data_IF_498469054299
#
_entry.id   IF_498469054299
#
_cell.length_a   1.000
_cell.length_b   1.000
_cell.length_c   1.000
_cell.angle_alpha   90.00
_cell.angle_beta   90.00
_cell.angle_gamma   90.00
#
_symmetry.space_group_name_H-M   'P 1'
#
loop_
_entity.id
_entity.type
_entity.pdbx_description
1 polymer ?
#
# COMPACT_ATOMS: atom_id res chain seq x y z
N UNK A 1 -19.52 15.57 -11.28
CA UNK A 1 -18.28 14.91 -11.84
C UNK A 1 -19.15 13.45 -11.29
N UNK A 2 -18.62 11.78 -12.15
CA UNK A 2 -18.61 10.71 -11.80
C UNK A 2 -17.54 10.65 -11.20
N UNK A 3 -17.46 10.18 -9.85
CA UNK A 3 -16.54 10.42 -8.37
C UNK A 3 -15.84 9.16 -8.95
N UNK A 4 -15.93 8.45 -9.66
CA UNK A 4 -14.74 7.32 -10.71
C UNK A 4 -13.53 8.17 -11.68
N UNK A 5 -14.12 9.41 -12.02
CA UNK A 5 -13.00 10.07 -13.00
C UNK A 5 -12.30 9.93 -12.57
N UNK A 6 -11.73 10.22 -10.87
CA UNK A 6 -10.55 10.46 -10.23
C UNK A 6 -9.37 9.25 -10.39
N UNK A 7 -9.52 8.05 -10.62
CA UNK A 7 -9.27 6.84 -10.53
C UNK A 7 -8.20 6.94 -12.53
N UNK A 8 -8.84 7.34 -13.57
CA UNK A 8 -7.89 7.41 -14.29
C UNK A 8 -6.89 8.50 -14.33
N UNK A 9 -7.78 9.65 -13.99
CA UNK A 9 -7.12 10.90 -13.96
C UNK A 9 -5.92 11.10 -13.07
N UNK A 10 -5.81 10.37 -11.88
CA UNK A 10 -4.91 9.56 -11.05
C UNK A 10 -3.75 8.66 -11.78
N UNK A 11 -4.09 8.21 -12.60
CA UNK A 11 -3.26 7.14 -13.19
C UNK A 11 -2.54 8.08 -14.48
N UNK A 12 -2.88 9.21 -15.07
CA UNK A 12 -1.88 9.84 -15.98
C UNK A 12 -1.69 11.03 -15.48
N UNK A 13 -2.01 11.81 -14.35
CA UNK A 13 -1.00 12.53 -13.40
C UNK A 13 0.39 11.91 -12.69
N UNK A 14 -0.09 10.47 -12.70
CA UNK A 14 1.06 10.04 -11.48
C UNK A 14 1.83 9.71 -12.37
N UNK A 15 1.50 9.13 -13.76
CA UNK A 15 2.62 9.41 -14.71
C UNK A 15 3.79 10.36 -15.45
N UNK A 16 2.74 11.55 -15.12
CA UNK A 16 3.40 12.41 -16.05
C UNK A 16 4.37 13.47 -13.91
N UNK A 17 3.85 13.06 -13.47
CA UNK A 17 4.49 13.69 -12.55
C UNK A 17 6.32 12.68 -12.34
N UNK A 18 6.02 10.91 -12.63
CA UNK A 18 7.05 10.46 -12.76
C UNK A 18 8.02 10.12 -13.84
N UNK A 19 7.74 11.05 -15.00
CA UNK A 19 8.16 11.66 -16.03
C UNK A 19 9.67 12.71 -15.68
N UNK A 20 8.62 13.56 -14.68
CA UNK A 20 9.84 14.63 -14.26
C UNK A 20 11.65 13.76 -13.49
N UNK A 21 11.48 12.64 -13.08
CA UNK A 21 11.98 12.25 -11.74
C UNK A 21 12.97 11.09 -13.02
N UNK A 22 12.57 10.03 -14.12
CA UNK A 22 12.81 9.13 -15.50
C UNK A 22 12.39 8.93 -16.14
N UNK A 23 13.30 8.72 -17.16
CA UNK A 23 12.66 8.33 -18.44
C UNK A 23 12.51 7.03 -18.81
N UNK A 24 12.49 6.53 -17.99
CA UNK A 24 12.46 4.94 -18.75
C UNK A 24 10.70 4.42 -18.41
N UNK A 25 10.27 4.29 -19.76
CA UNK A 25 8.68 3.79 -19.82
C UNK A 25 8.25 3.14 -19.10
N UNK A 26 8.88 1.95 -18.86
CA UNK A 26 8.01 0.89 -17.61
C UNK A 26 8.11 1.72 -16.47
N UNK A 27 8.84 2.19 -15.40
CA UNK A 27 9.08 2.69 -14.52
C UNK A 27 7.33 3.82 -14.49
N UNK A 28 7.80 4.74 -15.72
CA UNK A 28 6.18 5.78 -16.09
C UNK A 28 5.31 4.85 -16.06
N UNK A 29 5.00 3.50 -17.07
CA UNK A 29 3.73 3.04 -16.97
C UNK A 29 3.23 2.51 -15.58
N UNK A 30 4.37 2.10 -14.96
CA UNK A 30 3.82 1.14 -13.27
C UNK A 30 3.33 2.69 -12.39
N UNK A 31 3.94 3.63 -12.66
CA UNK A 31 3.98 4.55 -11.38
C UNK A 31 2.53 5.04 -11.60
N UNK A 32 1.83 5.28 -13.22
CA UNK A 32 0.43 5.83 -14.20
C UNK A 32 -0.55 4.41 -13.47
N UNK A 33 -0.17 2.65 -13.16
CA UNK A 33 -0.48 1.49 -12.57
C UNK A 33 -0.98 2.17 -10.92
N UNK A 34 0.01 1.85 -10.23
CA UNK A 34 0.30 2.55 -9.07
C UNK A 34 -1.12 3.46 -8.28
N UNK A 35 -0.86 4.54 -8.97
CA UNK A 35 -1.59 6.27 -9.10
C UNK A 35 -2.82 5.59 -8.76
N UNK A 36 -3.85 4.62 -9.77
CA UNK A 36 -4.64 4.68 -10.52
C UNK A 36 -5.13 3.36 -9.24
N UNK A 37 -4.46 2.56 -9.45
CA UNK A 37 -4.66 1.43 -8.04
C UNK A 37 -4.99 2.04 -6.52
N UNK A 38 -4.55 2.54 -6.29
CA UNK A 38 -4.02 3.79 -4.92
C UNK A 38 -5.19 4.28 -4.37
N UNK A 39 -5.67 5.34 -5.99
CA UNK A 39 -7.07 6.20 -5.72
C UNK A 39 -8.25 5.29 -5.98
N UNK A 40 -8.07 3.92 -6.47
CA UNK A 40 -9.50 3.10 -6.30
C UNK A 40 -9.53 2.44 -5.35
N UNK A 41 -8.12 2.24 -4.56
CA UNK A 41 -8.13 1.63 -3.28
C UNK A 41 -8.91 2.44 -2.45
N UNK A 42 -8.60 3.72 -2.32
CA UNK A 42 -9.04 4.79 -0.99
C UNK A 42 -10.60 4.69 -1.70
N UNK A 43 -11.16 5.00 -2.99
CA UNK A 43 -12.65 5.13 -2.84
C UNK A 43 -13.15 4.03 -2.24
N UNK A 44 -12.93 2.57 -3.15
CA UNK A 44 -13.10 1.43 -2.33
C UNK A 44 -13.30 1.43 -0.85
N UNK A 45 -12.72 1.69 0.06
CA UNK A 45 -12.14 1.81 1.18
C UNK A 45 -13.26 2.77 1.87
N UNK A 46 -13.31 3.69 1.39
CA UNK A 46 -13.84 5.31 1.93
C UNK A 46 -15.17 5.34 1.35
N UNK A 47 -15.51 5.09 0.17
CA UNK A 47 -17.33 5.08 -0.14
C UNK A 47 -17.40 6.32 -1.02
N UNK A 48 -18.39 7.40 -1.11
CA UNK A 48 -18.55 8.17 -2.07
C UNK A 48 -18.36 10.04 -1.23
N UNK A 49 -18.22 10.08 -0.74
CA UNK A 49 -17.83 11.19 0.21
C UNK A 49 -16.90 12.24 -0.78
N UNK A 50 -17.13 12.95 -0.22
CA UNK A 50 -16.50 14.48 -0.59
C UNK A 50 -14.89 14.51 -0.36
N UNK A 51 -14.40 13.73 1.04
CA UNK A 51 -13.29 13.91 1.27
C UNK A 51 -12.63 12.60 1.10
N UNK A 52 -13.29 11.87 0.59
CA UNK A 52 -12.80 10.05 -0.40
C UNK A 52 -11.99 10.53 -1.61
N UNK A 53 -12.69 11.57 -2.22
CA UNK A 53 -12.40 11.90 -3.44
C UNK A 53 -11.28 13.03 -3.51
N UNK A 54 -11.02 13.82 -2.42
CA UNK A 54 -9.56 14.69 -1.93
C UNK A 54 -8.63 13.72 -2.09
N UNK A 55 -9.03 12.36 -0.44
CA UNK A 55 -7.87 11.45 -0.63
C UNK A 55 -7.37 10.67 -1.75
N UNK A 56 -8.27 10.09 -2.35
CA UNK A 56 -8.09 9.39 -3.71
C UNK A 56 -7.37 10.08 -4.43
N UNK A 57 -7.37 11.34 -4.59
CA UNK A 57 -6.73 12.71 -5.56
C UNK A 57 -5.11 12.64 -5.10
N UNK A 58 -4.97 12.72 -3.74
CA UNK A 58 -3.91 13.10 -2.97
C UNK A 58 -3.15 11.92 -3.08
N UNK A 59 -3.59 10.90 -2.18
CA UNK A 59 -2.46 9.49 -1.79
C UNK A 59 -1.76 9.19 -2.56
N UNK A 60 -1.92 9.00 -3.86
CA UNK A 60 -0.93 8.51 -4.97
C UNK A 60 -0.42 9.46 -5.06
N UNK A 61 -0.03 10.62 -5.09
CA UNK A 61 0.68 11.89 -5.92
C UNK A 61 2.02 11.93 -4.67
N UNK A 62 1.04 11.88 -3.36
CA UNK A 62 2.02 12.01 -1.92
C UNK A 62 3.00 10.28 -2.23
N UNK A 63 2.63 9.21 -2.31
CA UNK A 63 3.24 8.06 -2.09
C UNK A 63 4.78 7.88 -3.23
N UNK A 64 4.17 8.43 -4.73
CA UNK A 64 4.98 8.62 -5.46
C UNK A 64 6.17 9.66 -5.29
N UNK A 65 5.47 10.86 -4.45
CA UNK A 65 6.89 11.82 -4.20
C UNK A 65 7.32 11.33 -3.62
N UNK A 66 6.97 10.54 -2.02
CA UNK A 66 7.93 9.71 -1.23
C UNK A 66 8.48 8.66 -1.84
N UNK A 67 8.43 8.21 -2.83
CA UNK A 67 9.24 7.11 -3.72
C UNK A 67 10.03 8.08 -4.60
N UNK A 68 10.03 9.07 -5.17
CA UNK A 68 10.90 10.05 -5.57
C UNK A 68 12.29 10.39 -5.22
N UNK A 69 11.93 10.57 -3.50
CA UNK A 69 12.63 11.27 -2.90
C UNK A 69 13.62 10.25 -2.30
N UNK A 70 13.12 9.19 -1.87
CA UNK A 70 13.78 7.57 -1.93
C UNK A 70 14.43 7.03 -2.88
N UNK A 71 14.12 6.99 -3.81
CA UNK A 71 14.88 6.61 -5.27
C UNK A 71 14.15 5.84 -5.82
N UNK A 72 13.08 5.01 -5.02
CA UNK A 72 12.29 4.13 -5.33
C UNK A 72 11.26 4.38 -6.88
N UNK A 73 11.43 5.07 -7.30
CA UNK A 73 10.71 5.54 -8.91
C UNK A 73 11.41 4.28 -9.85
N UNK A 74 11.01 3.25 -9.69
CA UNK A 74 11.06 1.87 -10.59
C UNK A 74 9.92 0.79 -10.71
N UNK A 75 10.35 0.07 -11.76
CA UNK A 75 8.96 -1.06 -12.12
C UNK A 75 8.63 -1.32 -10.99
N UNK A 76 9.47 -2.59 -10.43
CA UNK A 76 8.93 -3.49 -8.72
C UNK A 76 8.53 -2.54 -8.46
N UNK A 77 8.97 -1.88 -6.77
CA UNK A 77 7.93 -0.98 -6.14
C UNK A 77 6.75 -0.68 -6.62
N UNK A 78 6.54 0.32 -8.00
CA UNK A 78 5.06 0.70 -8.24
C UNK A 78 4.35 -0.40 -8.97
N UNK A 79 4.99 -1.59 -9.08
CA UNK A 79 3.90 -2.78 -9.49
C UNK A 79 3.73 -3.44 -8.53
N UNK A 80 4.61 -3.38 -7.50
CA UNK A 80 4.17 -4.15 -5.77
C UNK A 80 3.12 -3.31 -5.29
N UNK A 81 2.91 -1.96 -5.39
CA UNK A 81 1.78 -1.31 -4.69
C UNK A 81 0.74 -0.99 -5.45
N UNK A 82 0.95 -1.30 -6.91
CA UNK A 82 -0.47 -1.37 -7.75
C UNK A 82 -1.13 -2.68 -7.41
N UNK A 83 -0.36 -3.74 -7.25
CA UNK A 83 -0.75 -4.87 -7.09
C UNK A 83 -1.85 -5.25 -5.56
N UNK A 84 -1.04 -4.85 -4.76
CA UNK A 84 -1.58 -4.54 -3.32
C UNK A 84 -2.83 -3.76 -2.80
N UNK A 85 -2.83 -2.55 -3.68
CA UNK A 85 -3.85 -1.72 -3.61
C UNK A 85 -4.77 -2.24 -4.66
N UNK A 86 -4.97 -2.73 -5.76
CA UNK A 86 -5.95 -3.83 -6.67
C UNK A 86 -6.14 -4.95 -5.49
N UNK A 87 -5.66 -5.55 -4.90
CA UNK A 87 -5.92 -6.35 -4.11
C UNK A 87 -6.91 -6.39 -3.02
N UNK A 88 -6.38 -4.90 -2.71
CA UNK A 88 -7.48 -4.19 -1.86
C UNK A 88 -8.36 -3.69 -2.34
N UNK A 89 -8.84 -3.40 -3.35
CA UNK A 89 -10.08 -3.13 -4.03
C UNK A 89 -11.02 -4.19 -3.76
N UNK A 90 -10.73 -5.50 -4.90
CA UNK A 90 -11.20 -6.75 -4.71
C UNK A 90 -11.92 -7.47 -3.82
N UNK A 91 -10.69 -7.32 -2.43
CA UNK A 91 -11.43 -7.34 -1.29
C UNK A 91 -12.45 -6.81 -0.31
N UNK A 92 -12.54 -5.42 -1.18
CA UNK A 92 -13.70 -4.47 -0.70
C UNK A 92 -14.81 -4.43 -0.88
N UNK A 93 -15.06 -4.92 -2.06
CA UNK A 93 -16.40 -5.21 -3.27
C UNK A 93 -17.17 -6.40 -2.76
N UNK A 94 -18.28 -6.44 -3.30
CA UNK A 94 -19.27 -7.62 -2.80
C UNK A 94 -19.06 -8.28 -4.15
N UNK A 95 -17.83 -9.06 -4.51
CA UNK A 95 -17.37 -9.91 -5.74
C UNK A 95 -18.00 -10.87 -6.03
N UNK A 96 -18.76 -10.99 -6.81
CA UNK A 96 -19.17 -12.23 -7.99
C UNK A 96 -18.66 -13.13 -8.56
N UNK A 97 -16.88 -13.04 -8.42
CA UNK A 97 -16.02 -14.13 -8.24
C UNK A 97 -14.76 -13.39 -7.29
N UNK A 98 -14.56 -14.30 -6.42
CA UNK A 98 -12.93 -13.75 -5.40
C UNK A 98 -12.07 -14.44 -6.25
N UNK A 99 -12.04 -14.99 -7.24
CA UNK A 99 -10.55 -15.22 -8.27
C UNK A 99 -10.05 -13.80 -8.50
N UNK A 100 -10.72 -13.04 -8.78
CA UNK A 100 -10.09 -11.48 -9.14
C UNK A 100 -9.06 -10.90 -8.49
N UNK A 101 -9.56 -10.93 -7.06
CA UNK A 101 -8.32 -10.80 -5.79
C UNK A 101 -7.13 -11.70 -6.40
N UNK A 102 -7.04 -12.67 -6.33
CA UNK A 102 -6.06 -13.56 -6.33
C UNK A 102 -4.70 -13.36 -6.83
N UNK A 103 -5.14 -13.46 -8.56
CA UNK A 103 -3.91 -12.85 -9.22
C UNK A 103 -3.00 -11.26 -9.17
N UNK A 104 -3.54 -10.34 -8.54
CA UNK A 104 -2.83 -9.65 -8.03
C UNK A 104 -2.38 -10.03 -6.50
N UNK A 105 -3.29 -10.68 -5.66
CA UNK A 105 -2.09 -10.72 -4.41
C UNK A 105 -0.92 -11.64 -4.76
N UNK A 106 -0.98 -12.46 -5.71
CA UNK A 106 0.21 -13.24 -5.92
C UNK A 106 1.34 -12.23 -6.69
N UNK A 107 0.69 -11.60 -7.41
CA UNK A 107 2.08 -10.59 -8.03
C UNK A 107 2.67 -10.04 -7.13
N UNK A 108 1.31 -9.19 -5.79
CA UNK A 108 2.15 -8.62 -5.14
C UNK A 108 3.62 -9.40 -4.59
N UNK A 109 3.13 -10.89 -3.78
CA UNK A 109 3.83 -11.68 -2.93
C UNK A 109 4.70 -12.01 -3.69
N UNK A 110 4.87 -12.01 -4.96
CA UNK A 110 6.04 -12.19 -5.66
C UNK A 110 6.76 -11.10 -5.53
N UNK A 111 6.41 -9.63 -6.16
CA UNK A 111 7.33 -8.39 -6.05
C UNK A 111 7.86 -8.35 -4.74
N UNK A 112 7.22 -8.21 -3.68
CA UNK A 112 7.41 -7.86 -2.74
C UNK A 112 6.96 -9.04 -1.59
N UNK A 113 7.75 -9.07 -0.13
CA UNK A 113 7.91 -10.20 0.65
C UNK A 113 7.21 -9.45 1.59
N UNK A 114 6.75 -8.00 1.86
CA UNK A 114 5.64 -7.68 2.90
C UNK A 114 4.02 -7.92 2.59
N UNK A 115 3.97 -8.24 0.93
CA UNK A 115 2.53 -8.58 0.34
C UNK A 115 2.74 -9.93 0.61
N UNK A 116 3.18 -11.01 0.69
CA UNK A 116 3.00 -12.65 0.70
C UNK A 116 1.85 -13.03 1.46
N UNK A 117 1.37 -12.08 2.97
CA UNK A 117 0.15 -12.70 3.21
C UNK A 117 -1.06 -12.50 2.37
N UNK A 118 -1.15 -11.74 1.58
CA UNK A 118 -2.15 -11.28 1.15
C UNK A 118 -2.81 -12.27 0.14
N UNK A 119 -1.71 -13.43 0.02
CA UNK A 119 -2.23 -14.30 -1.02
C UNK A 119 -3.17 -15.53 -0.07
N UNK A 120 -2.47 -15.67 1.03
CA UNK A 120 -3.31 -16.51 2.18
C UNK A 120 -4.80 -15.86 2.01
N UNK A 121 -4.90 -14.15 2.54
CA UNK A 121 -5.83 -13.79 2.84
C UNK A 121 -7.14 -13.50 1.39
N UNK A 122 -6.60 -13.60 -0.01
CA UNK A 122 -7.17 -13.66 -1.37
C UNK A 122 -8.14 -15.43 -1.58
N UNK A 123 -6.61 -16.03 -0.72
CA UNK A 123 -7.10 -18.01 -0.67
C UNK A 123 -8.28 -17.89 0.46
N UNK A 124 -8.66 -17.55 1.41
CA UNK A 124 -9.37 -17.33 2.46
C UNK A 124 -10.77 -16.17 1.80
N UNK A 125 -10.51 -15.78 1.36
CA UNK A 125 -12.04 -15.00 0.81
C UNK A 125 -12.59 -15.95 -0.55
N UNK A 126 -11.54 -17.02 -1.51
CA UNK A 126 -11.86 -17.90 -2.25
C UNK A 126 -13.07 -19.26 -1.42
N UNK A 127 -12.40 -19.36 -0.43
CA UNK A 127 -12.74 -20.50 0.16
C UNK A 127 -14.09 -20.14 1.26
N UNK A 128 -14.06 -18.42 1.53
CA UNK A 128 -15.65 -18.23 2.35
C UNK A 128 -16.83 -17.87 1.38
N UNK A 129 -16.45 -17.37 0.38
CA UNK A 129 -17.30 -16.76 -0.82
C UNK A 129 -18.54 -17.45 -0.93
N UNK A 130 -19.70 -17.24 -1.17
CA UNK A 130 -20.92 -17.83 -1.72
C UNK A 130 -21.17 -18.28 -3.23
N UNK A 131 -20.35 -19.06 -3.73
CA UNK A 131 -20.08 -19.74 -5.16
C UNK A 131 -19.53 -21.09 -4.63
N UNK A 132 -20.17 -21.83 -6.20
CA UNK A 132 -19.72 -23.39 -6.34
C UNK A 132 -18.27 -23.65 -6.24
N UNK A 133 -17.32 -23.52 -5.27
CA UNK A 133 -16.34 -24.03 -5.18
C UNK A 133 -15.91 -24.90 -5.54
N UNK A 134 -14.56 -24.95 -6.55
CA UNK A 134 -14.22 -25.88 -6.83
C UNK A 134 -12.81 -26.21 -5.65
N UNK A 135 -12.73 -27.58 -5.77
CA UNK A 135 -11.82 -28.44 -5.03
C UNK A 135 -10.71 -27.64 -4.50
N UNK A 136 -9.92 -27.21 -5.14
CA UNK A 136 -8.52 -26.71 -5.39
C UNK A 136 -8.70 -25.44 -4.57
N UNK A 137 -9.71 -24.65 -4.09
CA UNK A 137 -10.23 -23.69 -3.68
C UNK A 137 -9.17 -23.60 -2.40
N UNK A 138 -8.96 -25.12 -1.76
CA UNK A 138 -8.78 -25.02 -0.46
C UNK A 138 -7.01 -24.71 -0.52
N UNK A 139 -6.94 -25.54 -1.95
CA UNK A 139 -4.68 -25.31 -1.58
C UNK A 139 -4.48 -23.87 -1.65
N UNK A 140 -5.33 -22.73 -2.25
CA UNK A 140 -4.91 -21.51 -2.17
C UNK A 140 -4.35 -21.00 -0.67
N UNK A 141 -5.31 -20.82 0.48
CA UNK A 141 -4.63 -20.42 1.70
C UNK A 141 -3.54 -21.57 2.67
N UNK A 142 -3.46 -22.48 2.25
CA UNK A 142 -2.58 -23.92 2.03
C UNK A 142 -1.08 -22.94 1.81
N UNK A 143 -1.44 -22.77 0.06
CA UNK A 143 0.12 -22.32 -0.47
C UNK A 143 0.79 -20.81 0.23
N UNK A 144 -0.61 -20.10 0.48
CA UNK A 144 -0.45 -18.67 0.74
C UNK A 144 0.51 -18.79 2.37
N UNK A 145 -0.15 -20.13 3.21
CA UNK A 145 0.50 -20.39 4.41
C UNK A 145 1.90 -20.79 4.31
N UNK A 146 1.91 -21.71 3.39
CA UNK A 146 3.57 -22.35 3.08
C UNK A 146 4.39 -21.22 2.93
N UNK A 147 4.07 -19.89 1.75
CA UNK A 147 5.07 -18.91 1.12
C UNK A 147 4.91 -18.03 2.86
N UNK A 148 4.49 -17.53 3.28
CA UNK A 148 4.68 -17.21 4.74
C UNK A 148 5.85 -17.90 5.48
N UNK A 149 5.47 -19.24 5.97
CA UNK A 149 6.75 -20.13 6.36
C UNK A 149 7.78 -20.21 5.49
N UNK A 150 7.81 -19.90 4.01
CA UNK A 150 9.12 -20.03 3.43
C UNK A 150 9.83 -18.28 3.63
N UNK A 151 9.27 -17.75 3.28
CA UNK A 151 9.35 -16.43 4.01
C UNK A 151 9.95 -16.02 5.42
N UNK A 152 9.53 -16.53 6.29
CA UNK A 152 9.92 -16.51 7.74
C UNK A 152 11.20 -17.10 7.71
N UNK A 153 11.60 -18.63 7.43
CA UNK A 153 12.18 -19.27 6.97
C UNK A 153 13.81 -18.51 6.60
N UNK A 154 13.22 -18.15 4.99
CA UNK A 154 14.41 -17.50 4.13
C UNK A 154 15.01 -16.30 4.78
N UNK A 155 13.91 -15.62 5.78
CA UNK A 155 14.48 -15.06 6.44
C UNK A 155 15.35 -15.17 7.77
N UNK A 156 15.18 -16.17 8.43
CA UNK A 156 16.10 -16.60 9.66
C UNK A 156 17.32 -17.52 8.84
N UNK A 157 17.67 -17.48 7.70
CA UNK A 157 18.72 -18.30 7.26
C UNK A 157 19.67 -17.28 7.05
N UNK A 158 21.05 -17.68 7.48
CA UNK A 158 22.67 -16.86 7.61
C UNK A 158 23.27 -17.24 6.35
N UNK A 159 22.82 -18.80 5.56
CA UNK A 159 23.24 -19.69 4.91
C UNK A 159 22.82 -20.42 3.92
N UNK A 160 23.03 -20.79 2.89
CA UNK A 160 22.30 -22.24 1.39
C UNK A 160 21.84 -21.49 1.10
N UNK A 161 21.04 -22.29 -0.05
CA UNK A 161 19.97 -22.19 -0.81
C UNK A 161 18.52 -20.73 -0.31
N UNK A 162 18.69 -21.24 1.08
CA UNK A 162 17.27 -20.13 1.78
C UNK A 162 18.26 -18.71 2.17
N UNK A 163 19.26 -18.82 2.58
CA UNK A 163 20.02 -18.08 3.00
C UNK A 163 20.19 -16.94 1.79
N UNK A 164 20.40 -17.49 0.43
CA UNK A 164 20.29 -16.58 -0.94
C UNK A 164 18.77 -15.92 -1.31
N UNK A 165 17.97 -17.05 -1.15
CA UNK A 165 16.80 -16.68 -1.11
C UNK A 165 16.37 -15.48 -0.54
N UNK A 166 16.53 -15.57 1.02
CA UNK A 166 16.38 -14.40 1.87
C UNK A 166 17.44 -12.88 1.59
N UNK A 167 18.42 -13.38 0.99
CA UNK A 167 19.06 -11.80 0.29
C UNK A 167 18.46 -11.52 -0.58
N UNK A 168 18.09 -12.35 -1.87
CA UNK A 168 17.20 -11.59 -2.60
C UNK A 168 15.91 -10.93 -2.48
N UNK A 169 15.33 -11.87 -1.86
CA UNK A 169 14.14 -10.91 -1.32
C UNK A 169 13.81 -10.06 -0.51
N UNK A 170 14.75 -9.98 0.48
CA UNK A 170 14.99 -8.77 1.89
C UNK A 170 15.90 -7.86 1.47
N UNK A 171 16.93 -8.51 0.81
CA UNK A 171 17.87 -7.48 0.95
C UNK A 171 19.01 -7.91 1.75
N UNK A 172 20.20 -7.43 2.29
CA UNK A 172 21.44 -7.82 3.33
C UNK A 172 20.68 -7.38 4.60
N UNK A 173 20.58 -8.48 5.80
CA UNK A 173 20.44 -8.50 6.95
C UNK A 173 21.72 -7.25 7.58
N UNK A 174 20.77 -6.44 8.40
CA UNK A 174 21.38 -4.98 9.41
C UNK A 174 21.09 -5.78 10.37
N UNK A 175 22.00 -4.92 11.62
CA UNK A 175 21.91 -4.90 12.69
C UNK A 175 20.12 -4.37 13.47
N UNK A 176 19.45 -4.76 13.81
CA UNK A 176 17.87 -4.61 14.08
C UNK A 176 18.25 -3.10 15.32
N UNK A 177 17.93 -2.18 15.02
CA UNK A 177 18.16 -1.36 15.98
C UNK A 177 15.97 -0.10 15.25
N UNK A 178 15.40 -0.85 16.22
CA UNK A 178 13.99 -0.27 16.30
C UNK A 178 13.59 0.85 16.44
N UNK A 179 14.67 1.61 17.35
CA UNK A 179 14.89 2.71 17.61
C UNK A 179 15.47 4.00 16.05
N UNK A 180 16.16 3.71 15.67
CA UNK A 180 16.60 4.13 14.51
C UNK A 180 15.26 3.96 13.38
N UNK A 181 15.03 2.92 13.33
CA UNK A 181 13.82 2.73 12.07
C UNK A 181 12.71 3.58 12.30
N UNK A 182 12.19 3.64 13.91
CA UNK A 182 11.40 4.35 13.91
C UNK A 182 11.45 5.97 13.75
N UNK A 183 12.58 6.31 14.43
CA UNK A 183 13.08 7.97 13.71
C UNK A 183 13.25 7.79 11.97
N UNK A 184 13.95 6.65 11.46
CA UNK A 184 13.58 6.72 9.96
C UNK A 184 12.48 7.28 9.53
N UNK A 185 11.18 5.93 9.92
CA UNK A 185 9.63 6.15 9.40
C UNK A 185 9.22 7.65 9.90
N UNK A 186 9.51 8.32 11.23
CA UNK A 186 9.42 9.58 11.21
C UNK A 186 9.41 10.29 10.16
N UNK A 187 10.85 10.26 10.14
CA UNK A 187 11.25 11.57 8.85
C UNK A 187 10.90 10.78 7.17
N UNK A 188 10.10 10.04 7.16
CA UNK A 188 10.28 9.18 5.66
C UNK A 188 8.61 9.48 5.40
N UNK A 189 7.85 9.26 6.39
CA UNK A 189 6.34 9.68 6.79
C UNK A 189 6.24 10.57 7.05
N UNK A 190 6.80 11.68 8.24
CA UNK A 190 6.42 12.85 8.45
C UNK A 190 5.85 12.84 9.73
N UNK A 191 5.42 13.79 10.72
CA UNK A 191 4.81 13.40 12.01
C UNK A 191 3.36 13.38 11.95
N UNK A 192 2.74 14.35 10.92
CA UNK A 192 1.09 14.00 10.70
C UNK A 192 0.72 13.28 9.77
N UNK A 193 1.45 12.54 8.81
CA UNK A 193 1.19 11.33 8.24
C UNK A 193 1.33 10.07 8.77
N UNK A 194 2.53 10.03 9.80
CA UNK A 194 2.33 9.05 10.57
C UNK A 194 0.91 9.11 11.78
N UNK A 195 0.62 10.00 12.46
CA UNK A 195 -0.82 10.02 13.40
C UNK A 195 -1.77 9.36 12.45
N UNK A 196 -1.68 10.15 11.14
CA UNK A 196 -2.80 9.94 10.34
C UNK A 196 -2.94 8.03 10.07
N UNK A 197 -1.76 7.69 9.67
CA UNK A 197 -1.65 6.23 9.11
C UNK A 197 -2.32 5.30 10.58
N UNK A 198 -1.15 5.21 12.26
CA UNK A 198 -1.94 4.94 12.80
C UNK A 198 -3.33 4.79 13.55
N UNK A 199 -3.82 6.15 13.13
CA UNK A 199 -5.19 6.44 13.52
C UNK A 199 -5.95 5.46 12.47
N UNK A 200 -5.82 5.51 11.19
CA UNK A 200 -6.15 4.48 10.16
C UNK A 200 -6.25 3.28 10.29
N UNK A 201 -4.80 2.71 11.26
CA UNK A 201 -4.70 0.90 11.14
C UNK A 201 -5.53 1.15 12.80
N UNK A 202 -5.68 2.15 13.60
CA UNK A 202 -6.90 1.61 15.11
C UNK A 202 -8.29 1.79 14.34
N UNK A 203 -8.34 2.11 13.54
CA UNK A 203 -9.54 2.12 13.05
C UNK A 203 -10.38 0.85 12.11
N UNK A 204 -8.98 0.08 12.02
CA UNK A 204 -9.46 -0.97 11.12
C UNK A 204 -10.08 -2.69 12.36
N UNK A 205 -10.62 -1.64 13.40
CA UNK A 205 -11.36 -2.77 14.15
C UNK A 205 -12.34 -3.46 13.77
N UNK A 206 -12.75 -3.44 12.35
CA UNK A 206 -13.69 -4.17 12.07
C UNK A 206 -13.48 -5.66 11.25
N UNK A 207 -13.69 -6.93 11.44
CA UNK A 207 -13.21 -7.94 10.43
C UNK A 207 -13.45 -7.77 8.54
N UNK A 208 -13.28 -6.55 8.20
CA UNK A 208 -13.52 -6.95 6.89
C UNK A 208 -11.78 -7.71 6.11
N UNK A 209 -12.29 -8.12 5.29
CA UNK A 209 -11.36 -8.59 4.78
C UNK A 209 -9.89 -7.65 4.11
N UNK A 210 -10.18 -6.00 3.56
CA UNK A 210 -10.01 -5.38 3.24
C UNK A 210 -8.80 -4.74 3.74
N UNK A 211 -9.39 -4.79 5.23
CA UNK A 211 -8.72 -3.95 6.65
C UNK A 211 -7.70 -5.02 7.10
N UNK A 212 -8.17 -6.18 7.28
CA UNK A 212 -7.36 -7.33 7.72
C UNK A 212 -5.82 -7.21 6.66
N UNK A 213 -6.37 -7.29 4.98
CA UNK A 213 -5.26 -7.14 4.10
C UNK A 213 -4.27 -5.78 4.21
N UNK A 214 -4.78 -4.45 4.39
CA UNK A 214 -3.71 -3.53 4.88
C UNK A 214 -3.12 -3.59 6.09
N UNK A 215 -3.42 -4.01 7.66
CA UNK A 215 -3.11 -4.28 8.41
C UNK A 215 -1.95 -5.79 8.48
N UNK A 216 -1.96 -6.49 7.78
CA UNK A 216 -1.05 -7.23 7.33
C UNK A 216 0.06 -7.13 6.72
N UNK A 217 -0.46 -6.35 5.27
CA UNK A 217 0.83 -5.66 4.88
C UNK A 217 1.71 -4.73 5.57
N UNK A 218 1.18 -4.04 6.61
CA UNK A 218 1.65 -2.64 7.14
C UNK A 218 2.46 -3.66 8.37
N UNK A 219 2.37 -4.91 8.63
CA UNK A 219 3.18 -5.74 9.68
C UNK A 219 4.16 -6.36 8.55
N UNK A 220 3.86 -6.46 7.81
CA UNK A 220 5.09 -7.31 6.80
C UNK A 220 5.67 -6.28 6.39
N UNK A 221 5.38 -5.15 5.76
CA UNK A 221 6.45 -3.74 5.26
C UNK A 221 7.59 -3.22 6.58
N UNK A 222 6.69 -3.36 7.53
CA UNK A 222 7.57 -2.94 8.90
C UNK A 222 8.90 -4.04 9.28
N UNK A 223 8.68 -5.44 9.11
CA UNK A 223 8.95 -6.46 9.35
C UNK A 223 10.56 -6.95 8.29
N UNK A 224 10.14 -6.08 6.84
CA UNK A 224 11.30 -5.64 5.74
C UNK A 224 11.98 -4.75 6.37
N UNK A 225 11.65 -3.82 6.43
CA UNK A 225 12.18 -2.70 6.71
C UNK A 225 13.26 -2.56 7.98
N UNK A 226 12.52 -3.51 8.57
CA UNK A 226 13.27 -3.35 10.23
C UNK A 226 14.73 -4.62 9.71
N UNK A 227 14.64 -5.29 8.84
CA UNK A 227 15.71 -5.85 8.63
C UNK A 227 16.78 -5.24 7.41
N UNK A 228 16.16 -4.34 6.61
CA UNK A 228 16.79 -3.74 5.53
C UNK A 228 17.21 -2.70 6.11
N UNK A 229 16.91 -2.08 7.54
CA UNK A 229 17.74 -1.00 8.31
C UNK A 229 17.05 0.68 7.76
N UNK A 230 16.13 0.25 6.41
CA UNK A 230 15.54 1.46 5.86
C UNK A 230 13.81 1.21 5.43
N UNK A 231 13.19 2.78 5.38
CA UNK A 231 11.94 2.50 5.12
C UNK A 231 11.63 2.12 3.14
N UNK A 232 10.78 0.60 3.37
CA UNK A 232 10.65 0.36 1.44
C UNK A 232 9.40 0.97 1.20
N UNK A 233 9.05 0.66 0.19
CA UNK A 233 8.06 1.06 -0.94
C UNK A 233 6.70 0.69 -0.44
N UNK A 234 6.67 -0.52 -0.09
CA UNK A 234 5.28 -1.18 0.42
C UNK A 234 5.38 -0.58 1.93
N UNK A 235 5.76 0.13 2.54
CA UNK A 235 5.67 0.87 3.92
C UNK A 235 4.77 2.28 3.69
N UNK A 236 5.47 3.22 3.12
CA UNK A 236 5.07 4.27 2.34
C UNK A 236 3.85 3.80 1.32
N UNK A 237 3.66 3.13 0.94
CA UNK A 237 2.08 2.73 0.04
C UNK A 237 1.23 2.90 1.03
N UNK A 238 1.26 1.94 2.19
CA UNK A 238 0.85 1.12 2.95
C UNK A 238 0.13 2.39 4.06
N UNK A 239 1.26 3.24 4.66
CA UNK A 239 0.80 4.44 5.39
C UNK A 239 0.31 5.24 4.88
N UNK A 240 0.46 5.43 3.10
CA UNK A 240 -0.63 6.31 2.80
C UNK A 240 -1.96 6.05 2.50
N UNK A 241 -2.26 4.65 2.17
CA UNK A 241 -3.78 4.00 2.07
C UNK A 241 -4.11 4.19 3.71
N UNK A 242 -3.42 4.17 4.87
CA UNK A 242 -4.29 4.12 6.02
C UNK A 242 -4.61 5.51 6.69
N UNK A 243 -3.28 6.36 6.47
CA UNK A 243 -3.84 7.87 6.26
C UNK A 243 -5.21 8.55 5.53
N UNK A 244 -5.29 8.02 4.17
CA UNK A 244 -6.68 7.91 3.49
C UNK A 244 -7.68 7.35 4.43
N UNK A 245 -8.10 6.61 4.68
CA UNK A 245 -8.87 5.59 5.17
C UNK A 245 -9.56 6.61 6.49
N UNK A 246 -8.17 6.83 7.44
CA UNK A 246 -8.37 7.70 8.33
C UNK A 246 -8.87 8.31 8.08
N UNK A 247 -8.74 9.93 7.30
CA UNK A 247 -8.86 11.38 6.78
C UNK A 247 -10.92 10.78 6.30
N UNK A 248 -10.75 9.88 5.38
CA UNK A 248 -12.41 9.07 4.79
C UNK A 248 -12.68 8.70 5.96
N UNK A 249 -12.83 8.53 6.84
CA UNK A 249 -14.37 7.72 7.95
C UNK A 249 -14.13 9.02 8.91
N UNK A 250 -13.22 9.75 9.71
CA UNK A 250 -13.27 11.04 10.36
C UNK A 250 -14.04 11.59 9.87
N UNK A 251 -13.97 12.08 8.28
CA UNK A 251 -14.86 13.40 7.55
C UNK A 251 -16.59 12.72 7.50
N UNK A 252 -16.55 11.53 7.52
CA UNK A 252 -17.88 11.20 7.53
C UNK A 252 -18.48 10.49 9.23
N UNK A 253 -17.62 11.03 9.71
CA UNK A 253 -18.62 11.25 11.19
C UNK A 253 -18.62 12.02 11.72
N UNK A 254 -17.86 13.52 11.06
CA UNK A 254 -18.57 14.89 11.60
C UNK A 254 -19.44 15.37 10.94
N UNK A 255 -19.82 14.92 9.73
CA UNK A 255 -20.25 15.40 8.75
C UNK A 255 -20.28 17.14 8.63
N UNK A 256 -18.91 17.22 8.24
CA UNK A 256 -18.07 18.62 7.72
C UNK A 256 -18.86 18.82 6.41
N UNK A 257 -19.07 20.19 6.10
CA UNK A 257 -19.59 20.75 5.08
C UNK A 257 -18.57 19.87 3.80
N UNK A 258 -18.72 19.97 2.86
CA UNK A 258 -17.37 19.36 1.72
C UNK A 258 -16.57 20.32 1.56
N UNK A 259 -16.79 21.29 1.67
CA UNK A 259 -15.72 22.47 1.30
C UNK A 259 -14.63 22.61 2.63
N UNK A 260 -14.80 22.72 3.74
CA UNK A 260 -14.19 22.36 4.76
C UNK A 260 -13.76 21.23 4.87
N UNK A 261 -14.22 20.30 4.61
CA UNK A 261 -13.66 18.82 4.34
C UNK A 261 -11.80 18.96 3.39
N UNK A 262 -12.52 19.25 2.16
CA UNK A 262 -11.35 19.83 1.33
C UNK A 262 -10.45 20.85 2.01
N UNK A 263 -10.62 21.50 1.99
CA UNK A 263 -9.78 22.50 3.04
C UNK A 263 -9.08 22.33 3.83
N UNK A 264 -9.56 21.65 5.02
CA UNK A 264 -8.75 20.91 6.21
C UNK A 264 -8.24 19.45 5.45
N UNK A 265 -8.53 18.56 4.24
CA UNK A 265 -7.45 17.66 3.69
C UNK A 265 -6.16 18.34 2.51
N UNK A 266 -6.53 19.69 1.88
CA UNK A 266 -5.59 20.57 1.61
C UNK A 266 -4.69 21.11 2.65
N UNK A 267 -5.02 21.34 3.52
CA UNK A 267 -3.96 22.30 4.98
C UNK A 267 -3.65 21.22 5.19
N UNK A 268 -4.15 19.93 5.66
CA UNK A 268 -3.03 18.54 6.42
C UNK A 268 -2.18 18.45 4.93
N UNK A 269 -2.68 18.41 4.36
CA UNK A 269 -1.79 17.82 2.62
C UNK A 269 -0.55 18.82 2.79
N UNK A 270 -0.46 20.30 2.61
CA UNK A 270 0.43 21.12 2.93
C UNK A 270 0.95 21.37 3.89
N UNK A 271 0.81 19.85 5.39
CA UNK A 271 1.72 20.39 6.45
C UNK A 271 2.14 18.33 6.55
N UNK A 272 1.31 18.07 5.88
CA UNK A 272 1.81 16.54 5.28
C UNK A 272 2.99 16.44 4.30
N UNK A 273 3.09 17.28 3.71
CA UNK A 273 4.50 17.36 2.55
C UNK A 273 5.83 17.92 3.14
N UNK A 274 6.68 17.47 4.05
CA UNK A 274 8.27 17.58 4.04
C UNK A 274 8.72 16.43 3.04
N UNK A 275 9.23 16.88 2.01
CA UNK A 275 10.66 17.71 1.51
C UNK A 275 10.56 18.75 0.76
N UNK A 276 9.62 19.35 -0.12
CA UNK A 276 9.49 19.90 -1.45
C UNK A 276 10.36 21.09 -0.86
N UNK A 277 9.91 21.38 0.68
CA UNK A 277 10.46 22.59 1.26
C UNK A 277 12.53 22.74 1.06
N UNK A 278 12.75 21.46 1.61
CA UNK A 278 14.36 20.87 2.03
C UNK A 278 15.18 20.81 0.36
N UNK A 279 13.73 20.50 -0.57
CA UNK A 279 14.48 20.60 -2.04
C UNK A 279 14.68 21.77 -2.69
N UNK A 280 14.25 22.88 -1.99
CA UNK A 280 14.59 24.42 -2.81
C UNK A 280 15.82 24.76 -1.80
N UNK A 281 16.28 24.24 -0.24
CA UNK A 281 17.47 24.53 0.10
C UNK A 281 18.80 23.80 -0.55
N UNK A 282 19.05 23.06 -0.95
CA UNK A 282 19.85 22.16 -2.03
C UNK A 282 20.20 22.73 -3.07
#
# INVERSE_FOLDING_TARGET
MKSWTVIPAMGVLSAAAVIAVTRDPFAIGAAGLAGAALAGAVRALSGDAPASLVAAALVPLLVLASFAEHQLVALTPCLSIAAIAWTVIELSRATKSPLVAMLPAAIAAVLDPAAVALFMIAGARLVTAPWNRPRWAIAMPIAGGLAVMLAVIAGGASDGSLGALGLRWFGPAHVIDAPALASNLGSSLGPLTAVAAIAGLALIAKLRLAEVAIATCAVGALLVDLRAGHTGAATLGIAGLAAALAIGRFAQTIRMPPLQAVAGATVAMMLLLPSAWTVISR
#
